data_IF_679834855999
#
_entry.id   IF_679834855999
#
_cell.length_a   1.000
_cell.length_b   1.000
_cell.length_c   1.000
_cell.angle_alpha   90.00
_cell.angle_beta   90.00
_cell.angle_gamma   90.00
#
_symmetry.space_group_name_H-M   'P 1'
#
loop_
_entity.id
_entity.type
_entity.pdbx_description
1 polymer ?
#
# COMPACT_ATOMS: atom_id res chain seq x y z
N UNK A 1 59.95 5.40 -7.13
CA UNK A 1 60.18 3.58 -8.98
C UNK A 1 58.49 3.31 -9.22
N UNK A 2 58.11 3.87 -10.13
CA UNK A 2 58.67 4.33 -11.50
C UNK A 2 57.10 4.26 -12.27
N UNK A 3 57.28 5.32 -13.14
CA UNK A 3 55.86 5.66 -14.34
C UNK A 3 55.86 5.01 -15.11
N UNK A 4 54.88 4.55 -16.23
CA UNK A 4 54.79 4.95 -17.28
C UNK A 4 53.59 3.62 -18.14
N UNK A 5 52.91 3.85 -18.79
CA UNK A 5 52.44 5.06 -19.67
C UNK A 5 52.58 4.05 -21.26
N UNK A 6 51.72 4.49 -22.12
CA UNK A 6 51.44 3.92 -23.34
C UNK A 6 50.28 3.33 -24.04
N UNK A 7 48.94 3.84 -24.33
CA UNK A 7 48.24 4.16 -25.23
C UNK A 7 48.33 3.07 -26.41
N UNK A 8 47.24 2.95 -26.84
CA UNK A 8 46.37 3.78 -27.98
C UNK A 8 46.76 2.67 -29.54
N UNK A 9 45.39 2.81 -30.51
CA UNK A 9 44.38 3.30 -30.83
C UNK A 9 43.90 2.49 -32.18
N UNK A 10 42.58 3.10 -32.14
CA UNK A 10 41.89 2.86 -33.73
C UNK A 10 41.75 1.62 -34.23
N UNK A 11 40.64 1.15 -35.78
CA UNK A 11 39.67 2.32 -36.17
C UNK A 11 38.75 1.19 -36.97
N UNK A 12 37.67 1.48 -36.67
CA UNK A 12 36.81 2.12 -37.56
C UNK A 12 36.04 1.68 -38.81
N UNK A 13 34.69 1.97 -38.94
CA UNK A 13 33.88 2.26 -40.17
C UNK A 13 33.18 1.24 -40.80
N UNK A 14 32.23 1.68 -41.80
CA UNK A 14 31.12 1.16 -42.21
C UNK A 14 29.81 1.01 -41.92
N UNK A 15 28.48 1.96 -41.86
CA UNK A 15 28.07 2.97 -42.61
C UNK A 15 27.19 2.04 -43.43
N UNK A 16 25.89 2.49 -43.27
CA UNK A 16 25.11 2.83 -44.06
C UNK A 16 24.17 2.16 -45.09
N UNK A 17 23.21 1.32 -45.48
CA UNK A 17 22.28 1.56 -46.20
C UNK A 17 20.58 2.60 -46.34
N UNK A 18 20.34 2.89 -47.31
CA UNK A 18 19.09 3.77 -47.18
C UNK A 18 18.53 3.59 -48.73
N UNK A 19 16.97 2.72 -48.46
CA UNK A 19 16.13 2.77 -49.76
C UNK A 19 14.96 3.02 -49.63
N UNK A 20 14.45 3.98 -50.47
CA UNK A 20 13.27 4.90 -50.44
C UNK A 20 12.37 3.69 -51.90
N UNK A 21 10.98 4.41 -51.87
CA UNK A 21 9.84 4.43 -52.77
C UNK A 21 9.50 3.38 -53.33
N UNK A 22 8.00 2.87 -53.07
CA UNK A 22 6.82 3.78 -54.02
C UNK A 22 5.72 2.39 -54.70
N UNK A 23 4.13 2.81 -54.13
CA UNK A 23 3.77 3.83 -55.21
C UNK A 23 1.96 3.16 -54.71
N UNK A 24 1.12 4.40 -54.51
CA UNK A 24 -0.47 4.07 -55.48
C UNK A 24 -1.63 3.17 -54.80
N UNK A 25 -2.08 3.48 -54.74
CA UNK A 25 -3.44 2.52 -54.72
C UNK A 25 -4.93 3.24 -53.86
N UNK A 26 -5.49 3.61 -54.47
CA UNK A 26 -6.87 4.62 -54.27
C UNK A 26 -7.93 4.11 -54.53
N UNK A 27 -8.89 3.83 -53.94
CA UNK A 27 -10.16 3.67 -54.62
C UNK A 27 -11.51 3.25 -54.02
N UNK A 28 -12.61 4.15 -53.78
CA UNK A 28 -13.80 4.29 -53.55
C UNK A 28 -14.47 3.53 -52.25
N UNK A 29 -15.45 3.73 -51.86
CA UNK A 29 -16.50 5.13 -51.96
C UNK A 29 -17.78 4.46 -51.97
N UNK A 30 -19.13 5.42 -50.96
CA UNK A 30 -20.31 5.46 -51.28
C UNK A 30 -20.49 4.61 -49.79
N UNK A 31 -21.34 5.78 -48.55
CA UNK A 31 -21.75 6.43 -48.74
C UNK A 31 -23.21 6.12 -49.16
N UNK A 32 -24.61 6.48 -48.29
CA UNK A 32 -25.76 6.99 -48.38
C UNK A 32 -26.81 6.69 -46.91
N UNK A 33 -26.89 7.86 -45.86
CA UNK A 33 -27.89 8.42 -46.02
C UNK A 33 -29.54 7.69 -45.87
N UNK A 34 -30.27 8.87 -45.12
CA UNK A 34 -31.16 8.64 -44.15
C UNK A 34 -32.73 8.42 -45.39
N UNK A 35 -33.84 8.26 -44.43
CA UNK A 35 -34.90 8.83 -44.79
C UNK A 35 -35.74 8.58 -43.43
N UNK A 36 -36.40 9.24 -42.25
CA UNK A 36 -36.97 10.05 -42.35
C UNK A 36 -38.68 9.68 -42.37
N UNK A 37 -39.07 10.52 -41.38
CA UNK A 37 -40.67 10.50 -40.89
C UNK A 37 -41.78 9.19 -40.11
N UNK A 38 -42.58 9.30 -39.40
CA UNK A 38 -42.93 10.67 -38.58
C UNK A 38 -44.66 9.96 -38.40
N UNK A 39 -45.10 10.44 -37.06
CA UNK A 39 -46.30 11.17 -36.82
C UNK A 39 -46.76 10.26 -35.96
N UNK A 40 -47.58 11.28 -34.79
CA UNK A 40 -48.59 11.35 -34.34
C UNK A 40 -49.14 10.84 -32.52
N UNK A 41 -49.93 11.73 -31.93
CA UNK A 41 -50.91 11.66 -30.34
C UNK A 41 -51.07 11.57 -30.26
N UNK A 42 -51.56 11.08 -29.20
CA UNK A 42 -52.42 11.88 -27.76
C UNK A 42 -52.56 11.07 -26.81
N UNK A 43 -51.91 11.65 -25.52
CA UNK A 43 -53.28 12.55 -24.44
C UNK A 43 -53.82 11.71 -23.90
N UNK A 44 -54.37 11.31 -23.15
CA UNK A 44 -55.21 11.75 -22.20
C UNK A 44 -54.43 11.55 -20.60
N UNK A 45 -54.73 13.22 -19.97
CA UNK A 45 -54.24 13.84 -18.60
C UNK A 45 -55.59 13.50 -18.01
N UNK A 46 -55.47 13.21 -16.30
CA UNK A 46 -56.43 13.72 -15.42
C UNK A 46 -55.01 14.40 -14.35
N UNK A 47 -55.77 15.64 -14.29
CA UNK A 47 -55.30 16.65 -13.47
C UNK A 47 -55.87 16.38 -12.10
N UNK A 48 -55.04 17.13 -10.87
CA UNK A 48 -55.54 17.62 -9.80
C UNK A 48 -54.49 18.00 -8.52
N UNK A 49 -53.80 18.79 -8.89
CA UNK A 49 -53.10 19.86 -7.99
C UNK A 49 -53.25 19.60 -6.36
N UNK A 50 -52.16 20.19 -5.98
CA UNK A 50 -52.20 21.33 -4.65
C UNK A 50 -50.72 21.12 -3.76
N UNK A 51 -49.73 21.67 -3.50
CA UNK A 51 -49.36 21.63 -2.40
C UNK A 51 -47.66 22.07 -2.51
N UNK A 52 -47.43 23.86 -2.81
CA UNK A 52 -46.28 24.14 -2.59
C UNK A 52 -45.28 23.63 -1.93
N UNK A 53 -44.09 23.14 -1.50
CA UNK A 53 -42.89 23.74 -1.18
C UNK A 53 -41.90 22.90 -1.55
N UNK A 54 -40.81 23.17 -2.37
CA UNK A 54 -39.49 22.51 -2.53
C UNK A 54 -38.44 23.00 -1.32
N UNK A 55 -38.52 22.00 -0.54
CA UNK A 55 -37.43 22.19 0.53
C UNK A 55 -36.06 21.44 -0.42
N UNK A 56 -35.50 22.34 -0.61
CA UNK A 56 -33.55 22.39 -0.63
C UNK A 56 -33.12 21.55 0.71
N UNK A 57 -32.90 20.75 0.63
CA UNK A 57 -31.62 19.43 1.33
C UNK A 57 -30.19 20.73 0.86
N UNK A 58 -30.14 21.31 2.12
CA UNK A 58 -28.72 22.01 2.51
C UNK A 58 -28.55 21.20 3.66
N UNK A 59 -26.85 20.58 3.28
CA UNK A 59 -26.12 19.50 4.67
C UNK A 59 -26.42 19.93 5.90
N UNK A 60 -27.37 18.99 6.85
CA UNK A 60 -28.07 19.54 7.87
C UNK A 60 -26.55 19.21 8.93
N UNK A 61 -26.27 20.32 9.67
CA UNK A 61 -25.41 20.47 10.42
C UNK A 61 -26.28 19.67 11.99
N UNK A 62 -25.11 18.89 12.52
CA UNK A 62 -25.81 17.67 13.57
C UNK A 62 -26.35 18.41 14.82
N UNK A 63 -27.14 18.69 15.27
CA UNK A 63 -27.84 19.26 16.25
C UNK A 63 -27.20 18.48 17.49
N UNK A 64 -26.30 18.88 18.46
CA UNK A 64 -26.36 18.41 19.79
C UNK A 64 -27.50 17.86 20.67
N UNK A 65 -27.61 16.63 21.07
CA UNK A 65 -28.77 16.45 21.95
C UNK A 65 -28.24 17.23 23.12
N UNK A 66 -29.15 18.16 23.53
CA UNK A 66 -29.35 18.24 24.75
C UNK A 66 -29.87 17.31 26.08
N UNK A 67 -27.91 17.64 26.55
CA UNK A 67 -28.27 16.54 28.08
C UNK A 67 -29.30 16.37 28.69
N UNK A 68 -30.48 15.15 28.62
CA UNK A 68 -31.46 14.78 29.55
C UNK A 68 -29.94 14.51 31.27
N UNK A 69 -30.02 14.79 31.93
CA UNK A 69 -29.96 13.91 33.27
C UNK A 69 -31.12 13.07 33.56
N UNK A 70 -30.42 11.94 33.11
CA UNK A 70 -31.07 10.77 34.10
C UNK A 70 -30.07 9.40 33.90
N UNK A 71 -29.91 8.49 34.85
CA UNK A 71 -29.37 7.59 34.52
C UNK A 71 -29.90 6.13 34.14
N UNK A 72 -29.24 5.59 33.15
CA UNK A 72 -28.77 3.64 33.35
C UNK A 72 -27.57 3.60 31.76
N UNK A 73 -26.50 3.28 32.09
CA UNK A 73 -25.34 2.68 31.29
C UNK A 73 -25.83 1.85 30.42
N UNK A 74 -25.75 2.42 29.42
CA UNK A 74 -25.92 1.43 27.87
C UNK A 74 -24.70 1.98 27.10
N UNK A 75 -23.39 2.35 27.18
CA UNK A 75 -22.14 2.52 26.49
C UNK A 75 -21.89 2.21 25.46
N UNK A 76 -22.69 2.99 24.47
CA UNK A 76 -21.92 2.73 22.98
C UNK A 76 -20.84 3.23 22.61
N UNK A 77 -20.09 2.34 21.99
CA UNK A 77 -18.27 2.24 21.88
C UNK A 77 -18.03 3.58 21.44
N UNK A 78 -16.84 4.08 22.41
CA UNK A 78 -16.69 5.46 21.92
C UNK A 78 -15.75 5.92 20.34
N UNK A 79 -16.15 4.87 19.67
CA UNK A 79 -15.30 5.15 18.37
C UNK A 79 -16.86 6.24 17.33
N UNK A 80 -17.62 6.41 17.94
CA UNK A 80 -18.67 7.39 17.17
C UNK A 80 -18.47 8.42 17.60
N UNK A 81 -17.66 8.74 18.39
CA UNK A 81 -17.73 10.77 18.52
C UNK A 81 -16.27 11.29 18.52
N UNK A 82 -15.30 10.83 18.02
CA UNK A 82 -13.77 11.29 17.87
C UNK A 82 -14.05 12.43 17.01
N UNK A 83 -13.46 13.41 17.47
CA UNK A 83 -13.20 14.43 16.24
C UNK A 83 -11.76 14.30 15.60
N UNK A 84 -11.77 14.44 14.02
CA UNK A 84 -10.92 13.88 13.33
C UNK A 84 -10.11 14.60 13.80
N UNK A 85 -8.93 13.36 14.23
CA UNK A 85 -7.66 14.03 14.89
C UNK A 85 -6.64 14.78 13.87
N UNK A 86 -5.54 16.00 14.10
CA UNK A 86 -4.87 16.75 13.83
C UNK A 86 -4.01 16.01 13.40
N UNK A 87 -3.34 16.46 12.34
CA UNK A 87 -2.18 15.71 10.93
C UNK A 87 -1.32 16.45 11.11
N UNK A 88 -0.22 15.96 11.53
CA UNK A 88 0.75 16.78 11.41
C UNK A 88 1.49 17.04 9.90
N UNK A 89 1.62 18.23 9.18
CA UNK A 89 1.88 18.29 7.93
C UNK A 89 3.26 19.10 7.47
N UNK A 90 4.50 19.01 6.74
CA UNK A 90 5.12 19.46 6.40
C UNK A 90 5.22 20.48 5.48
N UNK A 91 5.32 21.52 5.30
CA UNK A 91 4.96 22.92 4.25
C UNK A 91 6.31 23.24 4.04
N UNK A 92 7.13 23.21 2.29
CA UNK A 92 8.02 23.38 2.55
C UNK A 92 8.56 24.54 1.31
N UNK A 93 9.69 24.96 1.26
CA UNK A 93 9.81 26.04 0.28
C UNK A 93 11.47 26.16 0.20
N UNK A 94 11.81 26.03 -1.05
CA UNK A 94 12.71 25.50 -1.86
C UNK A 94 13.71 26.32 -3.07
N UNK A 95 13.13 27.72 -3.35
CA UNK A 95 13.34 28.48 -4.09
C UNK A 95 14.52 29.57 -3.30
N UNK A 96 14.48 29.41 -2.30
CA UNK A 96 15.27 30.51 -1.30
C UNK A 96 14.58 32.02 -1.10
N UNK A 97 15.39 32.60 -0.27
CA UNK A 97 14.39 33.89 0.04
C UNK A 97 15.44 34.49 1.61
N UNK A 98 15.17 35.39 2.26
CA UNK A 98 15.78 35.98 3.32
C UNK A 98 14.44 36.39 4.47
N UNK A 99 12.95 36.23 4.42
CA UNK A 99 11.99 35.93 4.84
C UNK A 99 10.65 35.18 4.44
N UNK A 100 10.84 33.91 4.42
CA UNK A 100 9.45 33.31 4.15
C UNK A 100 8.36 33.05 4.44
N UNK A 101 7.19 33.49 4.90
CA UNK A 101 5.70 32.89 5.40
C UNK A 101 5.25 32.97 4.87
N UNK A 102 3.77 31.67 5.15
CA UNK A 102 2.81 31.26 4.47
C UNK A 102 1.36 31.44 4.96
N UNK A 103 0.30 31.89 4.21
CA UNK A 103 -0.85 31.90 4.82
C UNK A 103 -1.47 31.16 3.85
N UNK A 104 -2.78 30.67 4.40
CA UNK A 104 -3.75 29.42 3.67
C UNK A 104 -5.19 29.37 4.15
N UNK A 105 -5.86 28.82 3.51
CA UNK A 105 -7.60 28.27 4.09
C UNK A 105 -7.74 27.98 5.41
N UNK A 106 -6.31 27.23 5.79
CA UNK A 106 -6.38 26.79 7.33
C UNK A 106 -6.94 27.24 8.36
N UNK A 107 -6.69 28.87 8.23
CA UNK A 107 -7.02 30.36 8.73
C UNK A 107 -8.17 30.56 8.94
N UNK A 108 -8.23 30.47 7.43
CA UNK A 108 -9.57 31.48 6.55
C UNK A 108 -8.20 32.90 5.67
N UNK A 109 -7.24 32.57 5.86
CA UNK A 109 -6.16 33.64 5.36
C UNK A 109 -5.81 34.92 6.06
N UNK A 110 -5.87 34.31 7.63
CA UNK A 110 -5.86 35.07 8.75
C UNK A 110 -4.87 35.53 9.36
N UNK A 111 -3.73 34.76 9.37
CA UNK A 111 -2.35 34.62 9.84
C UNK A 111 -1.26 34.30 9.11
N UNK A 112 -0.36 34.85 9.42
CA UNK A 112 0.86 34.42 8.43
C UNK A 112 2.07 34.29 9.48
N UNK A 113 2.21 32.68 8.78
CA UNK A 113 3.00 31.29 9.86
C UNK A 113 4.18 31.84 9.03
N UNK A 114 5.59 32.33 9.42
CA UNK A 114 6.79 31.83 9.38
C UNK A 114 7.59 30.70 9.28
N UNK A 115 8.26 30.38 7.78
CA UNK A 115 8.55 28.97 8.08
C UNK A 115 10.32 29.38 8.70
N UNK A 116 10.39 27.87 9.02
CA UNK A 116 12.36 27.95 9.45
C UNK A 116 13.32 27.55 8.31
N UNK A 117 14.15 28.37 8.64
CA UNK A 117 14.92 27.85 7.54
C UNK A 117 16.10 27.19 7.51
N UNK A 118 15.83 26.06 7.10
CA UNK A 118 16.81 25.32 7.17
C UNK A 118 18.10 24.29 6.16
N UNK A 119 18.39 25.61 5.97
CA UNK A 119 19.85 25.80 4.69
C UNK A 119 20.15 26.79 4.03
N UNK A 120 20.79 26.85 2.66
CA UNK A 120 20.98 27.85 1.98
C UNK A 120 19.99 28.60 1.36
N UNK A 121 18.82 27.51 0.97
CA UNK A 121 17.62 28.17 0.37
C UNK A 121 16.61 27.16 0.43
N UNK A 122 16.58 26.32 1.69
CA UNK A 122 15.40 25.43 2.08
C UNK A 122 14.65 26.14 3.40
N UNK A 123 12.82 26.73 3.36
CA UNK A 123 12.07 26.78 4.36
C UNK A 123 11.20 26.13 4.45
N UNK A 124 10.98 25.06 5.77
CA UNK A 124 9.77 24.46 6.17
C UNK A 124 8.98 24.63 7.64
N UNK A 125 7.69 24.60 7.67
CA UNK A 125 6.85 24.91 8.84
C UNK A 125 5.96 23.27 9.17
N UNK A 126 6.24 23.05 10.33
CA UNK A 126 5.23 21.50 10.71
C UNK A 126 3.87 21.53 11.31
N UNK A 127 2.80 21.92 10.61
CA UNK A 127 1.67 22.50 10.65
C UNK A 127 0.72 21.48 11.48
N UNK A 128 -0.13 21.54 12.78
CA UNK A 128 -1.02 20.17 12.20
C UNK A 128 -2.19 20.47 12.42
N UNK A 129 -2.60 19.87 11.22
CA UNK A 129 -4.25 20.41 10.32
C UNK A 129 -5.31 19.23 10.39
N UNK A 130 -6.25 19.53 10.49
CA UNK A 130 -7.76 18.90 10.30
C UNK A 130 -7.63 18.13 8.93
N UNK A 131 -7.71 16.76 8.23
CA UNK A 131 -8.15 16.42 6.80
C UNK A 131 -8.87 17.15 6.06
N UNK A 132 -8.41 17.42 5.06
CA UNK A 132 -9.43 18.30 3.98
C UNK A 132 -8.26 18.86 2.83
N UNK A 133 -8.66 20.07 1.85
CA UNK A 133 -8.04 20.29 0.75
C UNK A 133 -7.75 21.70 1.60
N UNK A 134 -6.85 22.15 1.39
CA UNK A 134 -6.64 23.29 1.75
C UNK A 134 -5.84 24.07 0.33
N UNK A 135 -6.22 25.25 0.32
CA UNK A 135 -5.02 26.16 -0.77
C UNK A 135 -4.11 27.34 0.33
N UNK A 136 -3.11 27.78 -0.04
CA UNK A 136 -1.84 28.49 0.81
C UNK A 136 -1.19 29.16 -0.40
N UNK A 137 -0.39 29.77 0.31
CA UNK A 137 0.43 30.88 -0.60
C UNK A 137 1.59 31.62 -0.20
N UNK A 138 2.73 31.58 -0.45
CA UNK A 138 4.65 31.99 0.55
C UNK A 138 3.86 33.19 -0.06
N UNK A 139 4.15 34.43 1.02
CA UNK A 139 5.50 35.70 1.07
C UNK A 139 6.63 35.41 1.22
N UNK A 140 7.40 35.76 0.09
CA UNK A 140 9.07 35.69 0.25
C UNK A 140 9.51 37.34 -0.12
N UNK A 141 9.81 37.81 1.28
CA UNK A 141 10.73 38.94 0.66
C UNK A 141 9.42 40.13 0.58
N UNK A 142 8.21 40.25 0.89
CA UNK A 142 7.12 40.51 1.22
C UNK A 142 6.10 40.36 -0.29
N UNK A 143 6.67 39.65 -0.96
CA UNK A 143 6.34 39.24 -2.68
C UNK A 143 5.27 37.84 -2.15
N UNK A 144 3.49 38.16 -2.50
CA UNK A 144 3.03 36.90 -2.76
C UNK A 144 3.77 35.93 -4.06
N UNK A 145 3.75 34.65 -4.01
CA UNK A 145 4.67 33.48 -4.95
C UNK A 145 3.86 32.52 -4.48
N UNK A 146 3.99 31.40 -5.31
CA UNK A 146 3.41 30.39 -5.00
C UNK A 146 5.35 29.36 -5.64
N UNK A 147 4.81 28.01 -5.15
CA UNK A 147 5.96 26.70 -5.22
C UNK A 147 5.56 26.36 -6.58
N UNK A 148 6.04 25.69 -7.46
CA UNK A 148 5.49 25.65 -8.80
C UNK A 148 5.96 23.66 -9.02
N UNK A 149 7.09 23.45 -8.08
CA UNK A 149 7.00 22.48 -7.53
C UNK A 149 6.20 21.77 -6.82
N UNK A 150 5.05 22.20 -5.88
CA UNK A 150 3.97 21.91 -5.74
C UNK A 150 2.70 22.12 -6.79
N UNK A 151 1.85 21.16 -6.12
CA UNK A 151 0.66 21.23 -6.81
C UNK A 151 -0.28 22.57 -6.72
N UNK A 152 -0.90 22.79 -7.21
CA UNK A 152 -1.48 24.09 -7.77
C UNK A 152 -3.21 24.18 -8.12
N UNK A 153 -3.57 24.77 -7.66
CA UNK A 153 -5.41 25.64 -8.53
C UNK A 153 -5.68 26.93 -8.70
N UNK A 154 -5.99 27.06 -9.87
CA UNK A 154 -6.25 28.95 -9.64
C UNK A 154 -7.85 28.95 -8.77
N UNK A 155 -8.02 30.11 -8.55
CA UNK A 155 -8.80 30.54 -7.57
C UNK A 155 -9.84 31.46 -8.88
N UNK A 156 -11.13 31.84 -8.23
CA UNK A 156 -12.59 32.19 -9.10
C UNK A 156 -11.66 33.75 -9.98
N UNK A 157 -10.34 34.37 -9.22
CA UNK A 157 -10.44 35.53 -9.49
C UNK A 157 -8.86 35.44 -10.47
N UNK A 158 -8.53 34.29 -10.62
CA UNK A 158 -7.56 33.66 -11.64
C UNK A 158 -5.89 34.24 -11.25
N UNK A 159 -5.73 33.81 -9.60
CA UNK A 159 -4.77 33.89 -8.91
C UNK A 159 -4.38 32.28 -8.85
N UNK A 160 -3.10 31.90 -8.96
CA UNK A 160 -2.38 31.11 -8.54
C UNK A 160 -2.47 30.22 -7.25
N UNK A 161 -2.42 29.86 -6.35
CA UNK A 161 -2.41 29.15 -5.44
C UNK A 161 -1.61 27.96 -4.82
N UNK A 162 -0.98 27.07 -4.06
CA UNK A 162 -0.99 26.02 -4.05
C UNK A 162 -2.21 25.35 -3.61
N UNK A 163 -1.75 23.76 -3.75
CA UNK A 163 -2.86 22.84 -2.84
C UNK A 163 -2.34 21.90 -2.08
N UNK A 164 -2.98 21.75 -0.83
CA UNK A 164 -2.46 20.55 -0.20
C UNK A 164 -3.41 19.57 0.57
N UNK A 165 -3.35 19.06 0.46
CA UNK A 165 -4.51 17.57 0.51
C UNK A 165 -4.02 16.93 1.43
N UNK A 166 -4.85 16.95 2.81
CA UNK A 166 -4.41 15.97 4.22
C UNK A 166 -5.48 15.25 4.42
N UNK A 167 -4.90 14.03 4.13
CA UNK A 167 -5.67 12.68 4.92
C UNK A 167 -5.24 12.20 5.92
N UNK A 168 -6.45 11.77 6.87
CA UNK A 168 -6.50 11.22 7.97
C UNK A 168 -5.65 9.94 7.74
N UNK A 169 -4.63 10.05 8.92
CA UNK A 169 -3.07 9.14 8.90
C UNK A 169 -4.28 7.64 9.08
N UNK A 170 -4.61 7.11 8.11
CA UNK A 170 -4.27 5.63 8.11
C UNK A 170 -2.86 5.15 8.08
N UNK A 171 -2.47 3.99 8.78
CA UNK A 171 -0.69 3.95 8.82
C UNK A 171 -0.78 3.25 7.39
N UNK A 172 -0.12 3.69 6.67
CA UNK A 172 0.75 3.05 5.65
C UNK A 172 1.13 1.33 5.65
N UNK A 173 0.94 0.99 6.75
CA UNK A 173 1.14 -0.10 6.94
C UNK A 173 0.64 -1.33 6.20
N UNK A 174 -1.11 -0.79 5.74
CA UNK A 174 -1.47 -1.95 4.92
C UNK A 174 -0.47 -2.07 3.29
N UNK A 175 0.20 -1.45 2.94
CA UNK A 175 0.53 -1.12 1.42
C UNK A 175 1.82 -1.81 1.52
N UNK A 176 2.67 -1.72 2.68
CA UNK A 176 3.75 -2.45 3.18
C UNK A 176 3.90 -3.86 3.91
N UNK A 177 2.46 -4.28 3.98
CA UNK A 177 2.61 -5.77 4.42
C UNK A 177 2.56 -6.51 3.96
N UNK A 178 3.38 -6.30 2.37
CA UNK A 178 4.09 -7.43 1.75
C UNK A 178 5.03 -8.32 1.89
N UNK A 179 5.64 -7.32 2.82
CA UNK A 179 7.27 -8.50 3.59
C UNK A 179 6.55 -9.47 4.73
N UNK A 180 5.24 -9.39 5.37
CA UNK A 180 4.72 -9.91 6.23
C UNK A 180 4.07 -11.14 5.28
N UNK A 181 3.76 -10.87 4.22
CA UNK A 181 2.39 -11.74 3.57
C UNK A 181 3.33 -13.22 2.99
N UNK A 182 2.98 -14.42 3.69
CA UNK A 182 3.87 -15.45 2.65
C UNK A 182 4.03 -15.42 1.28
N UNK A 183 5.02 -15.39 0.79
CA UNK A 183 5.50 -15.60 -0.71
C UNK A 183 4.49 -16.15 -1.57
N UNK A 184 3.33 -15.97 -2.51
CA UNK A 184 2.33 -16.74 -2.83
C UNK A 184 3.49 -17.57 -3.76
N UNK A 185 2.78 -19.02 -3.58
CA UNK A 185 3.77 -20.50 -4.05
C UNK A 185 3.83 -19.57 -5.81
N UNK A 186 4.60 -19.76 -6.40
CA UNK A 186 4.82 -19.40 -7.98
C UNK A 186 3.89 -19.82 -8.89
N UNK A 187 3.06 -19.45 -9.80
CA UNK A 187 2.34 -19.59 -10.66
C UNK A 187 2.22 -20.97 -10.85
N UNK A 188 3.02 -20.93 -11.52
CA UNK A 188 3.66 -22.42 -12.55
C UNK A 188 4.95 -23.36 -12.48
N UNK A 189 5.58 -22.49 -11.95
CA UNK A 189 7.20 -23.21 -12.01
C UNK A 189 7.62 -23.90 -11.22
N UNK A 190 7.01 -24.97 -11.41
CA UNK A 190 6.80 -26.61 -10.64
C UNK A 190 7.53 -27.24 -11.75
N UNK A 191 8.37 -26.87 -12.77
CA UNK A 191 8.83 -27.27 -14.44
C UNK A 191 9.34 -28.33 -14.15
N UNK A 192 9.75 -28.94 -12.69
CA UNK A 192 10.46 -30.14 -12.36
C UNK A 192 11.87 -30.38 -13.09
N UNK A 193 12.54 -29.32 -13.57
CA UNK A 193 13.68 -29.12 -14.41
C UNK A 193 14.79 -29.74 -13.55
N UNK A 194 15.47 -30.33 -14.08
CA UNK A 194 16.81 -31.26 -13.33
C UNK A 194 17.78 -29.89 -13.25
N UNK A 195 17.83 -30.13 -11.75
CA UNK A 195 19.02 -29.01 -11.19
C UNK A 195 20.24 -29.11 -11.89
N UNK A 196 21.08 -28.20 -12.20
CA UNK A 196 22.59 -28.17 -12.85
C UNK A 196 23.39 -27.88 -11.78
N UNK A 197 24.85 -28.14 -12.27
CA UNK A 197 25.73 -27.84 -11.34
C UNK A 197 25.73 -26.79 -10.84
N UNK A 198 25.70 -25.66 -11.33
CA UNK A 198 25.66 -24.18 -10.84
C UNK A 198 24.66 -24.23 -9.59
N UNK A 199 23.27 -24.68 -9.19
CA UNK A 199 22.95 -24.86 -8.21
C UNK A 199 23.15 -25.26 -7.34
N UNK A 200 24.27 -26.32 -7.15
CA UNK A 200 24.83 -26.24 -5.93
C UNK A 200 26.61 -26.13 -5.37
N UNK A 201 26.75 -24.55 -6.52
CA UNK A 201 27.35 -24.18 -6.44
C UNK A 201 28.03 -23.17 -4.94
N UNK A 202 26.35 -22.77 -4.38
CA UNK A 202 26.25 -22.13 -3.16
C UNK A 202 26.17 -23.05 -1.66
N UNK A 203 26.76 -23.09 -0.62
CA UNK A 203 26.79 -23.36 0.36
C UNK A 203 25.29 -23.61 0.91
N UNK A 204 24.86 -24.81 1.74
CA UNK A 204 23.74 -24.51 1.94
C UNK A 204 23.51 -23.61 3.07
N UNK A 205 22.43 -23.12 3.59
CA UNK A 205 22.11 -22.49 4.87
C UNK A 205 22.53 -23.64 6.93
N UNK A 206 23.17 -22.63 7.26
CA UNK A 206 23.29 -24.06 8.75
C UNK A 206 21.68 -24.15 9.05
N UNK A 207 21.44 -25.05 9.45
CA UNK A 207 20.88 -25.54 10.24
C UNK A 207 20.30 -24.79 11.54
N UNK A 208 19.10 -24.00 11.46
CA UNK A 208 19.02 -23.38 12.79
C UNK A 208 18.67 -23.93 13.90
N UNK A 209 19.45 -23.96 14.99
CA UNK A 209 19.63 -24.48 16.08
C UNK A 209 18.35 -25.23 17.20
N UNK A 210 17.22 -24.29 16.54
CA UNK A 210 15.54 -24.75 17.61
C UNK A 210 15.15 -25.52 16.58
N UNK A 211 15.81 -26.29 15.57
CA UNK A 211 15.14 -27.60 14.79
C UNK A 211 15.08 -28.88 16.10
N UNK A 212 16.61 -28.75 16.70
CA UNK A 212 16.73 -29.70 17.56
C UNK A 212 15.72 -29.89 18.73
N UNK A 213 15.27 -28.73 18.74
CA UNK A 213 13.96 -28.95 20.07
C UNK A 213 13.14 -30.22 19.96
N UNK A 214 13.01 -30.93 19.75
CA UNK A 214 11.65 -32.29 19.56
C UNK A 214 11.22 -32.09 20.89
N UNK A 215 9.58 -32.09 20.44
CA UNK A 215 8.56 -32.36 21.39
C UNK A 215 8.41 -33.50 22.15
N UNK A 216 9.34 -34.57 21.27
CA UNK A 216 8.90 -36.11 21.27
C UNK A 216 9.92 -36.66 22.30
N UNK A 217 11.19 -35.85 22.48
CA UNK A 217 12.56 -36.41 23.02
C UNK A 217 12.45 -35.49 24.82
N UNK A 218 11.13 -34.74 24.40
CA UNK A 218 10.77 -34.10 25.82
C UNK A 218 10.43 -35.10 27.39
N UNK A 219 11.04 -35.47 28.30
CA UNK A 219 10.77 -36.51 29.31
C UNK A 219 9.08 -36.48 29.98
N UNK A 220 8.54 -37.63 29.61
CA UNK A 220 7.00 -37.58 29.98
C UNK A 220 6.62 -37.18 31.19
N UNK A 221 5.37 -36.07 31.21
CA UNK A 221 4.83 -35.82 32.76
C UNK A 221 3.81 -36.89 32.90
N UNK A 222 3.96 -37.52 34.45
CA UNK A 222 3.51 -38.74 34.82
C UNK A 222 1.79 -38.60 34.90
N UNK A 223 1.56 -37.48 35.27
CA UNK A 223 0.11 -37.48 35.46
C UNK A 223 -0.72 -36.70 34.44
N UNK A 224 -0.29 -36.67 33.15
CA UNK A 224 -0.69 -36.24 31.87
C UNK A 224 0.76 -36.57 30.38
N UNK A 225 0.35 -38.09 29.94
CA UNK A 225 1.19 -38.70 29.25
C UNK A 225 0.51 -38.56 27.55
N UNK A 226 0.18 -37.79 27.68
CA UNK A 226 -0.46 -37.12 26.54
C UNK A 226 -0.26 -35.49 26.35
N UNK A 227 0.24 -34.98 26.86
CA UNK A 227 0.51 -33.84 27.30
C UNK A 227 1.87 -33.48 26.61
N UNK A 228 2.07 -32.64 25.64
CA UNK A 228 3.13 -31.91 25.42
C UNK A 228 3.49 -30.74 25.12
N UNK A 229 4.50 -30.30 25.31
CA UNK A 229 4.66 -28.36 25.81
C UNK A 229 4.32 -27.95 24.62
N UNK A 230 4.19 -26.50 24.91
CA UNK A 230 3.90 -25.43 23.81
C UNK A 230 4.87 -25.16 22.84
N UNK A 231 5.03 -26.18 21.52
CA UNK A 231 5.87 -25.94 20.50
C UNK A 231 6.64 -24.44 20.16
N UNK A 232 7.51 -24.02 19.94
CA UNK A 232 7.97 -22.82 19.22
C UNK A 232 7.65 -22.92 17.96
N UNK A 233 7.11 -22.05 17.47
CA UNK A 233 6.31 -21.86 16.38
C UNK A 233 7.46 -22.45 15.08
N UNK A 234 8.27 -22.09 14.93
CA UNK A 234 9.61 -22.50 14.04
C UNK A 234 9.65 -24.22 13.81
N UNK A 235 9.50 -25.02 14.92
CA UNK A 235 9.21 -26.22 15.03
C UNK A 235 7.92 -26.74 14.00
N UNK A 236 6.86 -26.26 13.82
CA UNK A 236 6.14 -26.63 13.35
C UNK A 236 5.90 -26.75 11.79
N UNK A 237 5.76 -28.06 11.21
CA UNK A 237 5.48 -28.05 9.80
C UNK A 237 6.46 -28.95 9.46
N UNK A 238 7.56 -29.12 10.69
CA UNK A 238 8.62 -29.80 10.05
C UNK A 238 8.16 -31.54 10.41
N UNK A 239 9.45 -32.48 9.31
CA UNK A 239 9.24 -33.69 9.97
C UNK A 239 10.25 -34.57 10.69
N UNK A 240 10.32 -35.14 11.90
CA UNK A 240 11.22 -35.83 12.33
C UNK A 240 10.96 -37.21 12.48
N UNK A 241 12.10 -37.98 11.98
CA UNK A 241 12.16 -39.23 11.82
C UNK A 241 13.02 -40.05 12.72
N UNK A 242 12.95 -41.08 13.31
CA UNK A 242 13.18 -41.63 14.60
C UNK A 242 13.97 -42.81 14.01
N UNK A 243 15.33 -42.88 13.82
CA UNK A 243 16.34 -43.89 13.02
C UNK A 243 16.78 -44.95 13.99
N UNK A 244 16.02 -44.84 14.95
CA UNK A 244 16.38 -46.15 15.92
C UNK A 244 15.98 -47.02 15.76
N UNK A 245 15.13 -47.50 14.74
CA UNK A 245 13.69 -48.32 14.24
C UNK A 245 14.04 -48.89 13.02
N UNK A 246 15.13 -48.29 11.96
CA UNK A 246 15.00 -48.62 10.73
C UNK A 246 15.35 -50.14 10.78
N UNK A 247 16.32 -50.52 11.62
CA UNK A 247 16.34 -52.28 11.42
C UNK A 247 15.24 -53.16 11.72
N UNK A 248 13.93 -52.64 12.65
CA UNK A 248 12.84 -53.65 12.96
C UNK A 248 12.19 -53.21 11.78
N UNK A 249 12.42 -53.31 10.52
CA UNK A 249 11.45 -52.90 9.48
C UNK A 249 9.96 -51.68 9.71
N UNK A 250 10.21 -51.09 10.31
CA UNK A 250 8.98 -49.86 10.85
C UNK A 250 10.09 -48.53 10.90
N UNK A 251 9.19 -47.49 9.96
CA UNK A 251 9.71 -46.02 10.23
C UNK A 251 8.98 -45.37 10.44
N UNK A 252 9.50 -44.41 11.44
CA UNK A 252 8.36 -43.93 12.27
C UNK A 252 8.59 -42.27 12.06
N UNK A 253 7.74 -41.64 12.07
CA UNK A 253 7.75 -40.48 11.36
C UNK A 253 7.10 -39.37 12.75
N UNK A 254 7.12 -38.00 12.87
CA UNK A 254 6.80 -37.13 13.69
C UNK A 254 6.64 -35.69 13.19
N UNK A 255 5.41 -35.74 13.05
CA UNK A 255 5.11 -33.67 12.70
C UNK A 255 4.61 -33.30 13.82
N UNK A 256 4.55 -31.72 14.08
CA UNK A 256 3.62 -31.48 14.77
C UNK A 256 3.13 -29.86 14.19
N UNK A 257 1.85 -30.26 14.06
CA UNK A 257 0.99 -28.67 13.05
C UNK A 257 -0.19 -28.09 14.04
N UNK A 258 -0.37 -26.43 13.85
CA UNK A 258 -1.16 -25.96 14.35
C UNK A 258 -2.53 -25.69 13.76
N UNK A 259 -3.78 -26.66 14.89
CA UNK A 259 -4.91 -25.84 14.68
C UNK A 259 -5.73 -25.17 15.46
N UNK A 260 -6.08 -23.56 14.47
CA UNK A 260 -6.68 -22.71 15.06
C UNK A 260 -5.46 -22.06 16.33
N UNK A 261 -5.16 -22.29 17.65
CA UNK A 261 -5.19 -21.78 19.13
C UNK A 261 -3.85 -23.50 19.86
N UNK A 262 -4.86 -24.22 18.69
CA UNK A 262 -3.97 -25.46 19.81
C UNK A 262 -2.53 -26.21 18.86
N UNK A 263 -2.03 -27.45 19.43
CA UNK A 263 -1.05 -27.85 19.08
C UNK A 263 -1.21 -29.63 18.44
N UNK A 264 -1.10 -30.02 17.33
CA UNK A 264 -1.35 -31.54 17.68
C UNK A 264 0.06 -32.03 16.76
N UNK A 265 0.42 -32.82 17.60
CA UNK A 265 2.23 -33.66 16.59
C UNK A 265 1.15 -35.42 16.94
N UNK A 266 1.51 -35.52 15.18
CA UNK A 266 1.26 -36.41 14.33
C UNK A 266 2.29 -37.49 14.62
N UNK A 267 1.94 -38.66 14.96
CA UNK A 267 3.01 -39.67 14.84
C UNK A 267 2.74 -41.05 13.70
N UNK A 268 3.20 -41.02 12.95
CA UNK A 268 3.32 -41.90 11.38
C UNK A 268 4.03 -43.11 11.52
N UNK A 269 3.30 -44.56 11.83
CA UNK A 269 4.42 -45.33 12.01
C UNK A 269 4.02 -45.97 10.34
N UNK A 270 4.86 -46.41 9.47
CA UNK A 270 5.13 -46.90 8.38
C UNK A 270 5.92 -48.46 7.88
N UNK A 271 5.38 -49.63 8.00
CA UNK A 271 6.06 -50.79 7.85
C UNK A 271 6.85 -50.80 6.37
N UNK A 272 7.89 -51.32 6.43
CA UNK A 272 8.78 -51.15 5.02
C UNK A 272 9.31 -52.44 4.61
N UNK A 273 8.59 -52.88 3.44
CA UNK A 273 9.30 -54.14 2.74
C UNK A 273 10.51 -54.37 3.10
N UNK A 274 10.69 -55.73 3.80
CA UNK A 274 12.15 -56.13 3.91
C UNK A 274 13.06 -56.09 2.13
N UNK A 275 14.36 -55.42 2.32
CA UNK A 275 15.10 -54.97 1.30
C UNK A 275 15.80 -56.60 0.78
#
# INVERSE_FOLDING_TARGET
>A
MGNAQGKSKHGANGAESRARRSRDGRGHGRESSRSNESGFARDDAIDDARGSDALSYGPQTPTVPMAGEDGARGGFPDWATTEPALVPVAINWTQGGNSVEVEGSFDNWQSRQTLHKSGNREFAIVMSLRPGVYQYKFIVDGQWKYAPDQPTMYDEMGNVNNVLEVQEYVPEILDSLDAFTAPASPPASYDCSPFHSDDFSKDPPPIPPQLNMTLLNVPMVPDAPNLLPRPQHVVLNHTYCDGTKADSGVQVLGTTHRYRSKYITVVYLKSMPPQ
#
